data_IF_273667883050
#
_entry.id   IF_273667883050
#
_cell.length_a   1.000
_cell.length_b   1.000
_cell.length_c   1.000
_cell.angle_alpha   90.00
_cell.angle_beta   90.00
_cell.angle_gamma   90.00
#
_symmetry.space_group_name_H-M   'P 1'
#
loop_
_entity.id
_entity.type
_entity.pdbx_description
1 polymer ?
#
# COMPACT_ATOMS: atom_id res chain seq x y z
N UNK A 1 25.08 24.81 -72.39
CA UNK A 1 25.83 25.12 -70.73
C UNK A 1 24.99 25.21 -69.60
N UNK A 2 23.89 26.64 -69.67
CA UNK A 2 23.24 26.84 -68.75
C UNK A 2 21.71 26.22 -68.16
N UNK A 3 21.60 24.89 -69.34
CA UNK A 3 20.49 23.98 -68.79
C UNK A 3 21.22 22.57 -67.79
N UNK A 4 22.24 22.49 -68.66
CA UNK A 4 23.12 21.08 -67.88
C UNK A 4 23.22 21.60 -66.76
N UNK A 5 23.65 22.51 -65.77
CA UNK A 5 23.65 23.02 -64.59
C UNK A 5 22.83 23.36 -63.89
N UNK A 6 21.44 23.48 -64.79
CA UNK A 6 19.94 23.07 -63.98
C UNK A 6 19.97 21.64 -63.50
N UNK A 7 19.71 20.50 -64.65
CA UNK A 7 19.62 19.12 -64.59
C UNK A 7 20.41 18.61 -62.89
N UNK A 8 21.59 19.16 -63.15
CA UNK A 8 22.76 18.36 -61.83
C UNK A 8 21.85 18.95 -60.74
N UNK A 9 21.51 20.51 -60.67
CA UNK A 9 21.39 20.65 -58.93
C UNK A 9 20.26 20.14 -58.73
N UNK A 10 18.85 20.00 -59.59
CA UNK A 10 17.70 18.74 -59.51
C UNK A 10 18.32 17.78 -58.91
N UNK A 11 18.78 17.06 -59.30
CA UNK A 11 19.09 15.75 -59.15
C UNK A 11 19.86 15.93 -57.88
N UNK A 12 20.23 16.59 -57.36
CA UNK A 12 21.60 16.37 -56.11
C UNK A 12 20.45 16.38 -55.43
N UNK A 13 19.21 17.73 -55.66
CA UNK A 13 18.42 17.66 -54.28
C UNK A 13 17.72 16.39 -54.12
N UNK A 14 16.97 15.78 -55.16
CA UNK A 14 16.54 14.83 -55.10
C UNK A 14 17.08 13.42 -54.04
N UNK A 15 18.50 13.36 -54.50
CA UNK A 15 19.36 11.81 -53.84
C UNK A 15 19.10 12.46 -52.44
N UNK A 16 19.48 13.51 -52.03
CA UNK A 16 19.49 14.46 -50.02
C UNK A 16 18.24 14.10 -49.25
N UNK A 17 17.28 13.92 -50.42
CA UNK A 17 15.81 13.45 -49.52
C UNK A 17 15.30 11.98 -49.45
N UNK A 18 16.31 11.15 -49.91
CA UNK A 18 16.04 9.73 -49.70
C UNK A 18 17.03 9.24 -48.38
N UNK A 19 17.78 10.32 -48.00
CA UNK A 19 18.90 9.36 -46.62
C UNK A 19 18.28 9.68 -44.95
N UNK A 20 16.91 10.57 -45.31
CA UNK A 20 16.46 10.77 -44.04
C UNK A 20 15.79 9.89 -43.10
N UNK A 21 15.14 8.98 -44.03
CA UNK A 21 14.44 7.77 -43.63
C UNK A 21 14.71 6.66 -42.26
N UNK A 22 16.15 6.71 -41.63
CA UNK A 22 16.27 6.16 -40.91
C UNK A 22 16.17 7.06 -38.93
N UNK A 23 14.57 7.00 -38.84
CA UNK A 23 14.07 7.48 -37.76
C UNK A 23 13.77 6.49 -36.86
N UNK A 24 14.51 6.39 -35.86
CA UNK A 24 14.50 5.82 -34.47
C UNK A 24 14.11 4.26 -34.31
N UNK A 25 15.20 3.68 -33.98
CA UNK A 25 14.32 2.28 -33.71
C UNK A 25 13.97 2.38 -32.20
N UNK A 26 12.85 2.21 -32.55
CA UNK A 26 11.94 2.04 -31.38
C UNK A 26 12.20 1.16 -30.39
N UNK A 27 13.30 1.60 -29.47
CA UNK A 27 13.25 0.50 -27.58
C UNK A 27 12.03 0.99 -27.42
N UNK A 28 10.89 0.07 -27.64
CA UNK A 28 10.01 -0.26 -26.85
C UNK A 28 10.08 -0.74 -25.11
N UNK A 29 9.90 0.56 -24.73
CA UNK A 29 10.41 0.77 -23.21
C UNK A 29 8.73 0.13 -22.66
N UNK A 30 9.18 -1.18 -22.54
CA UNK A 30 8.07 -2.09 -22.13
C UNK A 30 7.81 -1.40 -20.46
N UNK A 31 6.52 -0.50 -20.50
CA UNK A 31 6.23 0.03 -19.40
C UNK A 31 5.88 -0.56 -18.26
N UNK A 32 6.16 -0.99 -17.13
CA UNK A 32 6.64 -1.40 -15.85
C UNK A 32 5.24 -1.75 -15.67
N UNK A 33 5.12 -3.39 -15.66
CA UNK A 33 3.65 -4.05 -14.94
C UNK A 33 3.15 -3.50 -13.29
N UNK A 34 2.12 -3.55 -13.07
CA UNK A 34 1.86 -3.24 -11.80
C UNK A 34 2.78 -3.90 -10.50
N UNK A 35 2.88 -5.07 -10.74
CA UNK A 35 3.74 -5.86 -10.38
C UNK A 35 5.38 -5.67 -9.87
N UNK A 36 6.09 -5.08 -11.05
CA UNK A 36 6.77 -3.83 -10.50
C UNK A 36 7.09 -2.58 -10.16
N UNK A 37 6.19 -2.42 -10.08
CA UNK A 37 6.06 -0.63 -9.21
C UNK A 37 5.26 -0.89 -8.09
N UNK A 38 4.38 -1.96 -7.63
CA UNK A 38 3.72 -1.87 -6.43
C UNK A 38 4.68 -2.40 -5.18
N UNK A 39 4.32 -1.34 -4.20
CA UNK A 39 5.19 -1.43 -2.95
C UNK A 39 5.08 -2.73 -2.09
N UNK A 40 6.10 -3.18 -1.82
CA UNK A 40 5.51 -4.11 -0.75
C UNK A 40 4.38 -4.57 0.28
N UNK A 41 3.96 -5.44 0.41
CA UNK A 41 2.68 -5.22 1.33
C UNK A 41 2.51 -4.43 2.70
N UNK A 42 3.84 -4.67 3.11
CA UNK A 42 4.03 -3.91 4.60
C UNK A 42 4.78 -2.60 4.37
N UNK A 43 4.96 -1.91 3.57
CA UNK A 43 5.77 -0.92 3.21
C UNK A 43 5.19 0.74 2.87
N UNK A 44 4.62 1.72 3.91
CA UNK A 44 4.16 2.79 4.09
C UNK A 44 5.42 3.78 3.97
N UNK A 45 5.44 4.28 2.76
CA UNK A 45 6.46 5.62 2.56
C UNK A 45 5.46 6.47 2.22
N UNK A 46 6.32 6.97 3.47
CA UNK A 46 5.93 8.65 3.24
C UNK A 46 6.75 9.25 2.48
N UNK A 47 6.68 10.53 1.37
CA UNK A 47 7.52 11.11 0.79
C UNK A 47 8.20 11.82 1.58
N UNK A 48 10.00 11.60 1.59
CA UNK A 48 11.12 12.00 2.09
C UNK A 48 11.62 12.90 1.79
N UNK A 49 11.47 14.25 1.62
CA UNK A 49 11.85 15.25 1.02
C UNK A 49 13.88 14.99 0.73
N UNK A 50 14.29 15.32 -0.17
CA UNK A 50 16.01 14.50 -0.13
C UNK A 50 16.73 15.89 1.13
N UNK A 51 17.25 15.32 1.88
CA UNK A 51 17.87 15.74 3.13
C UNK A 51 17.39 15.47 4.63
N UNK A 52 16.40 14.97 4.76
CA UNK A 52 15.73 14.39 6.01
C UNK A 52 16.19 13.08 5.87
N UNK A 53 16.42 12.99 7.32
CA UNK A 53 16.57 11.48 7.35
C UNK A 53 15.78 10.62 7.65
N UNK A 54 16.25 9.25 6.58
CA UNK A 54 14.96 8.54 7.09
C UNK A 54 14.85 7.83 8.42
N UNK A 55 13.70 8.24 9.26
CA UNK A 55 14.01 7.45 10.15
C UNK A 55 12.47 6.64 10.01
N UNK A 56 12.08 5.33 10.21
CA UNK A 56 11.56 4.56 10.21
C UNK A 56 10.57 4.65 11.60
N UNK A 57 9.38 5.75 11.12
CA UNK A 57 8.36 6.32 12.43
C UNK A 57 7.99 4.82 12.96
N UNK A 58 8.71 3.97 13.83
CA UNK A 58 7.63 2.62 14.37
C UNK A 58 7.07 3.99 14.94
N UNK A 59 5.67 4.19 14.78
CA UNK A 59 4.44 5.03 15.54
C UNK A 59 3.92 3.53 16.51
N UNK A 60 4.37 3.78 17.66
CA UNK A 60 3.60 3.13 18.22
C UNK A 60 2.21 2.94 18.44
N UNK A 61 1.20 2.79 17.33
CA UNK A 61 0.11 2.36 17.16
C UNK A 61 -0.55 2.18 18.52
N UNK A 62 -1.25 2.90 19.24
CA UNK A 62 -2.36 2.67 20.40
C UNK A 62 -3.26 2.14 20.19
N UNK A 63 -3.69 1.02 19.59
CA UNK A 63 -4.69 0.75 19.34
C UNK A 63 -5.74 0.39 20.58
N UNK A 64 -7.10 1.57 20.54
CA UNK A 64 -7.90 1.59 21.73
C UNK A 64 -9.06 0.29 21.46
N UNK A 65 -8.86 -1.02 22.15
CA UNK A 65 -9.89 -2.17 21.51
C UNK A 65 -10.84 -2.12 22.10
N UNK A 66 -11.58 -0.85 23.52
CA UNK A 66 -12.63 -1.05 24.08
C UNK A 66 -13.64 0.30 23.78
N UNK A 67 -13.09 1.04 22.80
CA UNK A 67 -13.50 2.97 22.93
C UNK A 67 -13.97 2.50 21.08
N UNK A 68 -14.72 1.53 20.91
CA UNK A 68 -15.23 1.36 19.68
C UNK A 68 -17.08 1.73 20.27
N UNK A 69 -17.65 2.70 19.17
CA UNK A 69 -19.31 2.82 19.18
C UNK A 69 -19.99 1.66 19.88
N UNK A 70 -21.28 1.62 20.90
CA UNK A 70 -22.03 0.40 20.85
C UNK A 70 -22.81 0.07 19.71
N UNK A 71 -23.03 -1.27 20.21
CA UNK A 71 -23.27 -2.21 18.80
C UNK A 71 -22.37 -2.22 17.45
N UNK A 72 -21.41 -1.88 17.60
CA UNK A 72 -20.30 -2.12 16.33
C UNK A 72 -19.32 -3.34 16.56
N UNK A 73 -19.18 -3.22 17.74
CA UNK A 73 -18.00 -4.91 18.02
C UNK A 73 -18.84 -5.51 18.71
N UNK A 74 -18.39 -7.02 18.54
CA UNK A 74 -18.71 -8.16 19.54
C UNK A 74 -17.16 -8.62 19.85
N UNK A 75 -16.80 -8.62 21.10
CA UNK A 75 -16.07 -9.24 21.41
C UNK A 75 -16.02 -10.53 22.28
N UNK A 76 -14.87 -11.45 22.27
CA UNK A 76 -15.12 -13.10 22.35
C UNK A 76 -13.92 -13.18 23.19
N UNK A 77 -13.95 -13.20 24.69
CA UNK A 77 -13.38 -13.34 25.49
C UNK A 77 -13.20 -15.12 26.18
N UNK A 78 -12.00 -15.63 25.98
CA UNK A 78 -11.80 -16.88 26.30
C UNK A 78 -12.68 -17.73 25.70
N UNK A 79 -13.05 -17.43 24.29
CA UNK A 79 -14.43 -18.37 23.92
C UNK A 79 -15.99 -17.49 23.85
N UNK A 80 -16.18 -16.53 24.79
CA UNK A 80 -17.07 -15.89 25.26
C UNK A 80 -17.38 -14.99 24.79
N UNK A 81 -18.89 -14.84 23.93
CA UNK A 81 -19.21 -13.31 22.90
C UNK A 81 -19.58 -12.35 24.53
N UNK A 82 -19.31 -11.29 23.96
CA UNK A 82 -19.89 -10.06 24.48
C UNK A 82 -19.83 -8.72 23.52
N UNK A 83 -21.34 -7.91 23.99
CA UNK A 83 -21.28 -6.46 22.58
C UNK A 83 -20.73 -5.34 24.21
N UNK A 84 -20.56 -5.92 25.00
CA UNK A 84 -20.98 -4.85 26.48
C UNK A 84 -18.88 -4.27 26.19
N UNK A 85 -18.61 -3.48 25.55
CA UNK A 85 -17.22 -2.89 25.94
C UNK A 85 -16.95 -2.37 26.94
N UNK A 86 -17.26 -2.16 28.15
CA UNK A 86 -17.06 -2.23 29.65
C UNK A 86 -16.76 -3.14 30.18
N UNK A 87 -17.76 -4.46 29.99
CA UNK A 87 -17.78 -5.01 30.67
C UNK A 87 -15.91 -6.13 30.41
N UNK A 88 -16.21 -6.75 28.76
CA UNK A 88 -14.95 -7.00 28.18
C UNK A 88 -13.76 -6.16 28.62
N UNK A 89 -13.79 -4.66 28.74
CA UNK A 89 -12.46 -4.12 29.52
C UNK A 89 -12.12 -4.21 31.05
N UNK A 90 -12.87 -4.40 31.48
CA UNK A 90 -13.35 -4.66 33.07
C UNK A 90 -12.58 -6.41 33.29
N UNK A 91 -13.46 -6.93 32.25
CA UNK A 91 -13.13 -8.56 32.33
C UNK A 91 -10.88 -8.70 32.00
N UNK A 92 -10.80 -8.15 31.10
CA UNK A 92 -9.35 -8.57 30.73
C UNK A 92 -8.58 -7.23 31.75
N UNK A 93 -9.05 -6.01 31.96
CA UNK A 93 -8.04 -5.59 32.85
C UNK A 93 -8.08 -6.01 34.42
N UNK A 94 -8.94 -7.02 34.83
CA UNK A 94 -8.69 -7.76 36.46
C UNK A 94 -7.26 -8.56 36.86
N UNK A 95 -7.02 -7.70 37.93
CA UNK A 95 -5.55 -8.39 38.45
C UNK A 95 -5.56 -9.49 38.50
N UNK A 96 -4.37 -10.11 37.67
CA UNK A 96 -4.14 -11.28 37.74
C UNK A 96 -4.10 -12.04 36.27
N UNK A 97 -4.96 -11.34 35.53
CA UNK A 97 -5.29 -12.02 34.41
C UNK A 97 -4.18 -10.91 33.28
N UNK A 98 -3.53 -12.08 32.20
CA UNK A 98 -2.15 -11.91 31.27
C UNK A 98 -3.14 -12.67 30.00
N UNK A 99 -3.10 -11.35 29.15
CA UNK A 99 -3.34 -11.54 27.83
C UNK A 99 -2.69 -12.88 27.10
N UNK A 100 -3.10 -13.39 26.57
CA UNK A 100 -2.34 -14.15 25.80
C UNK A 100 -2.61 -14.29 23.91
N UNK A 101 -3.54 -13.80 23.48
CA UNK A 101 -3.56 -13.71 22.37
C UNK A 101 -4.95 -12.64 22.00
N UNK A 102 -4.64 -11.71 21.07
CA UNK A 102 -5.26 -10.79 20.38
C UNK A 102 -5.73 -10.89 18.98
N UNK A 103 -6.96 -11.39 18.34
CA UNK A 103 -6.85 -10.73 17.14
C UNK A 103 -8.25 -10.03 16.98
N UNK A 104 -7.83 -9.16 15.49
CA UNK A 104 -9.07 -8.35 15.40
C UNK A 104 -9.38 -8.79 14.11
N UNK A 105 -9.94 -9.20 13.56
CA UNK A 105 -11.27 -9.49 12.53
C UNK A 105 -11.78 -8.68 11.73
N UNK A 106 -11.94 -8.79 10.30
CA UNK A 106 -12.70 -7.87 9.75
C UNK A 106 -13.70 -7.83 10.28
N UNK A 107 -14.66 -6.42 9.60
CA UNK A 107 -16.44 -6.13 9.65
C UNK A 107 -16.92 -7.51 8.89
N UNK A 108 -17.70 -7.69 9.74
CA UNK A 108 -18.75 -9.10 9.53
C UNK A 108 -19.99 -8.47 8.61
N UNK A 109 -20.51 -9.15 7.91
CA UNK A 109 -21.68 -9.07 6.49
C UNK A 109 -22.68 -7.54 7.31
N UNK A 110 -22.79 -7.91 8.83
CA UNK A 110 -23.72 -7.01 9.45
C UNK A 110 -22.75 -5.20 9.99
N UNK A 111 -21.20 -5.23 9.47
CA UNK A 111 -20.96 -3.96 9.52
C UNK A 111 -20.06 -4.09 11.45
N UNK A 112 -20.55 -5.20 11.76
CA UNK A 112 -19.65 -5.49 12.94
C UNK A 112 -18.34 -6.22 13.01
N UNK A 113 -17.59 -5.58 14.33
CA UNK A 113 -15.91 -5.93 13.81
C UNK A 113 -16.10 -6.91 15.30
N UNK A 114 -15.30 -8.20 14.95
CA UNK A 114 -14.57 -9.46 16.25
C UNK A 114 -13.65 -8.98 16.83
N UNK A 115 -13.73 -8.64 17.65
CA UNK A 115 -12.06 -8.90 18.74
C UNK A 115 -11.95 -10.23 19.51
N UNK A 116 -11.45 -10.95 19.55
CA UNK A 116 -10.96 -11.92 19.98
C UNK A 116 -9.91 -11.28 21.61
N UNK A 117 -9.76 -11.76 22.39
CA UNK A 117 -8.89 -11.77 23.46
C UNK A 117 -9.22 -12.98 24.35
N UNK A 118 -7.59 -13.81 24.06
CA UNK A 118 -7.43 -15.04 24.84
C UNK A 118 -6.71 -14.25 26.13
N UNK A 119 -7.22 -14.79 27.53
CA UNK A 119 -6.41 -14.44 28.63
C UNK A 119 -6.53 -15.47 29.59
N UNK A 120 -4.87 -15.89 30.72
CA UNK A 120 -4.80 -16.69 31.65
C UNK A 120 -4.49 -16.01 32.75
N UNK A 121 -4.97 -17.14 33.89
CA UNK A 121 -4.46 -16.31 35.30
C UNK A 121 -2.65 -16.70 35.64
N UNK A 122 -2.46 -17.74 34.85
CA UNK A 122 -1.45 -18.71 35.01
C UNK A 122 -0.08 -17.68 34.19
N UNK A 123 1.10 -17.33 34.94
CA UNK A 123 2.15 -16.45 33.94
C UNK A 123 3.45 -17.28 33.60
#
# INVERSE_FOLDING_TARGET
MRHSIRFILITCALISTVTVLFGQSKNVAVFPTYNQIKTPINEIIDYIPPGSKSGVIQEKMVLKLFDYPAGTVTYILNGKATTDGKYAKKMVGKKGNYITHVAINGPTEAEKRIIYIDFTTEK
#
